data_IF_605681570374
#
_entry.id   IF_605681570374
#
_cell.length_a   1.000
_cell.length_b   1.000
_cell.length_c   1.000
_cell.angle_alpha   90.00
_cell.angle_beta   90.00
_cell.angle_gamma   90.00
#
_symmetry.space_group_name_H-M   'P 1'
#
loop_
_entity.id
_entity.type
_entity.pdbx_description
1 polymer ?
#
# COMPACT_ATOMS: atom_id res chain seq x y z
N UNK A 1 -26.85 8.28 -9.54
CA UNK A 1 -25.92 7.23 -9.50
C UNK A 1 -25.47 7.08 -10.44
N UNK A 2 -25.48 7.25 -11.96
CA UNK A 2 -24.79 6.64 -12.89
C UNK A 2 -23.52 7.86 -12.99
N UNK A 3 -24.28 9.37 -12.67
CA UNK A 3 -22.82 9.92 -13.11
C UNK A 3 -21.68 9.90 -12.68
N UNK A 4 -21.75 9.41 -11.19
CA UNK A 4 -20.55 9.35 -10.54
C UNK A 4 -19.99 8.21 -10.92
N UNK A 5 -20.56 7.00 -11.51
CA UNK A 5 -19.20 5.92 -11.74
C UNK A 5 -18.88 6.45 -12.99
N UNK A 6 -19.42 6.91 -14.36
CA UNK A 6 -18.79 7.59 -15.40
C UNK A 6 -17.62 8.16 -14.94
N UNK A 7 -17.82 9.30 -13.98
CA UNK A 7 -16.96 10.39 -13.75
C UNK A 7 -16.13 9.39 -12.92
N UNK A 8 -16.19 8.49 -12.58
CA UNK A 8 -14.83 7.43 -11.50
C UNK A 8 -14.12 6.58 -13.18
N UNK A 9 -15.46 6.19 -13.84
CA UNK A 9 -14.58 5.20 -14.72
C UNK A 9 -13.43 6.23 -15.84
N UNK A 10 -14.27 7.39 -15.87
CA UNK A 10 -13.20 7.94 -16.85
C UNK A 10 -12.18 8.74 -16.17
N UNK A 11 -11.60 8.91 -14.94
CA UNK A 11 -10.53 9.01 -14.20
C UNK A 11 -9.53 7.67 -13.97
N UNK A 12 -10.44 6.72 -13.65
CA UNK A 12 -9.49 5.34 -14.28
C UNK A 12 -9.15 5.10 -15.63
N UNK A 13 -9.38 5.15 -16.78
CA UNK A 13 -9.17 5.47 -18.11
C UNK A 13 -7.84 6.52 -18.04
N UNK A 14 -8.11 7.79 -17.39
CA UNK A 14 -7.38 8.77 -18.17
C UNK A 14 -6.14 8.49 -17.14
N UNK A 15 -5.87 8.07 -16.01
CA UNK A 15 -4.58 7.25 -15.44
C UNK A 15 -4.45 6.08 -15.96
N UNK A 16 -5.10 5.06 -16.45
CA UNK A 16 -4.07 3.91 -17.13
C UNK A 16 -3.88 4.45 -18.62
N UNK A 17 -4.61 5.32 -19.25
CA UNK A 17 -4.31 5.82 -20.68
C UNK A 17 -2.89 6.35 -20.63
N UNK A 18 -2.72 7.68 -19.50
CA UNK A 18 -1.85 8.32 -18.64
C UNK A 18 -0.06 7.18 -18.73
N UNK A 19 -0.71 6.25 -17.99
CA UNK A 19 0.28 5.14 -17.43
C UNK A 19 1.10 4.38 -18.77
N UNK A 20 0.01 4.42 -19.59
CA UNK A 20 0.69 3.07 -20.69
C UNK A 20 1.06 3.81 -22.20
N UNK A 21 1.07 5.84 -21.74
CA UNK A 21 1.73 6.08 -22.88
C UNK A 21 3.32 6.38 -22.66
N UNK A 22 3.22 5.99 -21.54
CA UNK A 22 4.86 6.34 -20.56
C UNK A 22 5.92 4.76 -20.93
N UNK A 23 5.53 4.27 -22.22
CA UNK A 23 6.65 3.64 -22.70
C UNK A 23 7.97 4.54 -22.73
N UNK A 24 8.87 3.98 -21.74
CA UNK A 24 9.92 3.67 -21.35
C UNK A 24 10.95 4.30 -22.42
N UNK A 25 10.73 5.55 -22.94
CA UNK A 25 12.27 5.48 -23.95
C UNK A 25 13.46 5.63 -23.44
N UNK A 26 13.93 4.14 -23.97
CA UNK A 26 15.49 4.05 -23.46
C UNK A 26 16.35 5.27 -23.69
N UNK A 27 16.50 5.62 -22.92
CA UNK A 27 18.22 6.26 -22.66
C UNK A 27 18.24 7.82 -23.46
N UNK A 28 17.28 8.30 -23.17
CA UNK A 28 17.76 10.08 -23.03
C UNK A 28 18.22 9.85 -21.51
N UNK A 29 19.20 10.05 -21.59
CA UNK A 29 20.21 10.81 -20.31
C UNK A 29 19.83 12.37 -20.30
N UNK A 30 18.90 12.82 -19.54
CA UNK A 30 18.70 14.25 -18.94
C UNK A 30 19.81 14.50 -18.62
N UNK A 31 20.72 15.18 -19.19
CA UNK A 31 22.16 16.05 -18.67
C UNK A 31 21.34 16.92 -17.59
N UNK A 32 20.67 16.51 -16.48
CA UNK A 32 20.17 17.45 -15.37
C UNK A 32 20.94 18.78 -15.14
N UNK A 33 21.53 19.27 -14.60
CA UNK A 33 22.39 20.30 -13.91
C UNK A 33 22.62 19.72 -12.11
N UNK A 34 23.36 19.99 -11.26
CA UNK A 34 22.93 19.48 -10.35
C UNK A 34 21.96 20.46 -9.13
N UNK A 35 21.71 21.06 -9.71
CA UNK A 35 20.70 22.40 -9.00
C UNK A 35 19.62 21.73 -9.62
N UNK A 36 19.27 21.53 -10.95
CA UNK A 36 17.72 20.64 -11.26
C UNK A 36 17.34 19.44 -10.85
N UNK A 37 18.69 18.73 -10.48
CA UNK A 37 18.55 18.06 -9.79
C UNK A 37 17.58 17.76 -8.32
N UNK A 38 18.06 18.62 -7.18
CA UNK A 38 17.87 18.99 -5.85
C UNK A 38 16.86 19.56 -5.80
N UNK A 39 16.28 20.46 -7.24
CA UNK A 39 15.15 21.17 -7.16
C UNK A 39 13.87 19.77 -7.44
N UNK A 40 14.21 19.04 -8.41
CA UNK A 40 13.04 17.99 -8.24
C UNK A 40 13.16 16.95 -7.37
N UNK A 41 13.94 16.80 -6.17
CA UNK A 41 14.43 15.81 -5.39
C UNK A 41 13.37 16.66 -3.84
N UNK A 42 13.78 18.01 -4.03
CA UNK A 42 12.96 19.01 -3.21
C UNK A 42 11.09 18.64 -3.70
N UNK A 43 10.82 19.13 -4.61
CA UNK A 43 9.68 18.77 -4.89
C UNK A 43 9.26 17.23 -4.66
N UNK A 44 10.08 16.57 -5.20
CA UNK A 44 9.34 15.28 -5.20
C UNK A 44 9.02 14.80 -3.41
N UNK A 45 10.17 15.30 -2.94
CA UNK A 45 10.36 15.33 -0.94
C UNK A 45 8.70 16.24 -0.79
N UNK A 46 8.34 17.09 -1.19
CA UNK A 46 7.05 17.62 -0.56
C UNK A 46 6.12 16.95 -1.19
N UNK A 47 5.48 16.68 -2.35
CA UNK A 47 4.60 15.62 -2.69
C UNK A 47 4.65 14.72 -2.10
N UNK A 48 5.52 13.76 -1.83
CA UNK A 48 5.39 12.82 -0.97
C UNK A 48 4.75 12.75 0.72
N UNK A 49 5.55 13.67 1.27
CA UNK A 49 5.03 14.50 2.31
C UNK A 49 3.09 14.63 2.33
N UNK A 50 2.99 15.44 1.66
CA UNK A 50 1.36 15.72 0.90
C UNK A 50 0.80 14.13 1.28
N UNK A 51 1.57 13.33 0.56
CA UNK A 51 0.64 12.73 -0.38
C UNK A 51 0.76 11.70 1.01
N UNK A 52 1.72 11.51 1.96
CA UNK A 52 1.84 10.19 3.27
C UNK A 52 0.94 11.20 4.29
N UNK A 53 0.55 12.53 4.32
CA UNK A 53 -0.54 13.00 4.95
C UNK A 53 -1.75 12.57 4.81
N UNK A 54 -2.24 12.75 3.93
CA UNK A 54 -3.16 12.03 3.19
C UNK A 54 -3.51 10.33 3.47
N UNK A 55 -3.12 9.85 3.38
CA UNK A 55 -2.71 8.52 3.67
C UNK A 55 -2.68 7.91 5.21
N UNK A 56 -2.01 9.10 5.71
CA UNK A 56 -1.65 8.81 7.39
C UNK A 56 -3.05 8.50 8.15
N UNK A 57 -3.71 9.77 7.83
CA UNK A 57 -5.30 9.79 8.60
C UNK A 57 -6.28 8.34 8.74
N UNK A 58 -6.60 7.94 7.57
CA UNK A 58 -7.21 6.93 6.99
C UNK A 58 -6.67 5.19 7.15
N UNK A 59 -5.17 5.29 7.23
CA UNK A 59 -4.30 4.10 7.61
C UNK A 59 -3.63 4.03 9.11
N UNK A 60 -4.58 4.74 10.06
CA UNK A 60 -3.63 4.86 11.45
C UNK A 60 -5.01 4.83 11.96
N UNK A 61 -6.83 5.06 11.75
CA UNK A 61 -7.41 4.44 12.05
C UNK A 61 -7.84 3.45 12.31
N UNK A 62 -7.47 2.92 11.11
CA UNK A 62 -7.74 1.66 10.65
C UNK A 62 -6.99 0.60 11.29
N UNK A 63 -5.35 1.17 11.20
CA UNK A 63 -4.58 -0.36 11.89
C UNK A 63 -4.84 -0.09 13.35
N UNK A 64 -5.02 1.11 14.20
CA UNK A 64 -5.30 0.88 15.62
C UNK A 64 -6.70 0.34 15.63
N UNK A 65 -7.78 0.34 15.13
CA UNK A 65 -9.02 -0.06 15.25
C UNK A 65 -8.54 -1.79 14.97
N UNK A 66 -7.77 -2.59 13.93
CA UNK A 66 -8.08 -3.74 14.30
C UNK A 66 -6.59 -4.18 14.75
N UNK A 67 -5.59 -3.67 15.33
CA UNK A 67 -5.15 -3.57 16.50
C UNK A 67 -5.36 -3.75 18.22
N UNK A 68 -6.47 -2.88 18.34
CA UNK A 68 -6.86 -2.89 19.16
C UNK A 68 -8.08 -3.90 19.47
N UNK A 69 -9.02 -4.50 18.47
CA UNK A 69 -9.79 -5.03 18.51
C UNK A 69 -9.50 -6.47 18.09
N UNK A 70 -7.90 -6.89 17.91
CA UNK A 70 -7.40 -7.73 17.53
C UNK A 70 -8.34 -8.75 16.78
N UNK A 71 -8.58 -8.44 15.40
CA UNK A 71 -9.21 -8.55 14.01
C UNK A 71 -8.34 -9.83 13.77
N UNK A 72 -8.53 -10.48 13.03
CA UNK A 72 -7.89 -11.44 12.64
C UNK A 72 -7.40 -11.35 11.16
N UNK A 73 -6.45 -11.79 10.29
CA UNK A 73 -5.78 -11.66 8.80
C UNK A 73 -7.30 -12.37 8.43
N UNK A 74 -8.51 -12.83 7.63
CA UNK A 74 -8.96 -13.65 7.16
C UNK A 74 -8.51 -14.30 5.18
N UNK A 75 -8.04 -13.03 4.76
CA UNK A 75 -7.37 -13.70 3.49
C UNK A 75 -6.27 -12.56 3.16
N UNK A 76 -5.18 -13.30 2.36
CA UNK A 76 -4.21 -12.62 1.51
C UNK A 76 -4.72 -12.75 0.20
N UNK A 77 -4.95 -11.68 -0.92
CA UNK A 77 -5.17 -11.74 -1.99
C UNK A 77 -4.17 -10.97 -2.51
N UNK A 78 -3.60 -11.40 -3.73
CA UNK A 78 -2.95 -11.26 -5.16
C UNK A 78 -3.62 -10.43 -5.81
N UNK A 79 -2.35 -10.02 -7.21
CA UNK A 79 -3.33 -9.18 -8.02
C UNK A 79 -3.35 -7.29 -8.44
N UNK A 80 -2.35 -6.87 -7.62
CA UNK A 80 -2.60 -5.42 -7.49
C UNK A 80 -1.81 -4.98 -9.26
N UNK A 81 -1.31 -5.61 -9.81
CA UNK A 81 -0.39 -5.34 -10.82
C UNK A 81 1.43 -5.05 -10.29
N UNK A 82 1.21 -4.90 -9.53
CA UNK A 82 2.49 -4.34 -8.98
C UNK A 82 3.29 -5.43 -8.11
N UNK A 83 4.63 -5.24 -8.36
CA UNK A 83 5.20 -6.58 -8.20
C UNK A 83 5.38 -6.24 -6.76
N UNK A 84 5.47 -6.92 -5.97
CA UNK A 84 5.66 -7.10 -4.35
C UNK A 84 4.34 -6.60 -3.51
N UNK A 85 3.26 -5.90 -4.01
CA UNK A 85 1.91 -5.68 -3.44
C UNK A 85 0.86 -6.82 -3.40
N UNK A 86 -0.23 -6.50 -2.80
CA UNK A 86 -0.83 -7.43 -2.28
C UNK A 86 -1.82 -6.80 -1.61
N UNK A 87 -3.00 -7.56 -1.30
CA UNK A 87 -4.36 -7.04 0.24
C UNK A 87 -4.38 -8.06 1.06
N UNK A 88 -4.03 -7.42 2.27
CA UNK A 88 -4.72 -8.20 3.71
C UNK A 88 -5.97 -7.79 3.95
N UNK A 89 -6.52 -8.60 3.87
CA UNK A 89 -8.67 -8.68 4.24
C UNK A 89 -8.49 -9.40 5.26
N UNK A 90 -9.31 -8.74 6.23
CA UNK A 90 -9.10 -8.94 7.83
C UNK A 90 -10.44 -9.07 7.94
N UNK A 91 -11.34 -9.74 9.24
CA UNK A 91 -12.35 -10.45 9.20
C UNK A 91 -13.53 -9.37 9.55
N UNK A 92 -13.56 -8.19 10.01
CA UNK A 92 -14.09 -7.39 9.72
C UNK A 92 -14.50 -6.59 8.78
N UNK A 93 -13.93 -7.40 7.38
CA UNK A 93 -14.17 -6.25 6.33
C UNK A 93 -13.10 -5.45 6.24
N UNK A 94 -11.92 -5.19 6.89
CA UNK A 94 -11.16 -4.40 6.38
C UNK A 94 -10.18 -4.71 5.39
N UNK A 95 -9.95 -4.21 4.29
CA UNK A 95 -8.99 -4.36 3.47
C UNK A 95 -8.04 -3.18 3.25
N UNK A 96 -6.96 -3.85 3.72
CA UNK A 96 -5.13 -3.28 3.81
C UNK A 96 -4.14 -3.53 2.14
N UNK A 97 -4.09 -2.30 1.46
CA UNK A 97 -3.12 -2.40 0.58
C UNK A 97 -1.78 -2.69 1.36
N UNK A 98 -0.46 -3.40 1.01
CA UNK A 98 0.55 -3.82 1.60
C UNK A 98 1.64 -4.34 0.97
N UNK A 99 2.59 -3.84 1.00
CA UNK A 99 3.86 -3.95 0.58
C UNK A 99 4.70 -5.26 0.99
N UNK A 100 5.52 -5.99 0.53
CA UNK A 100 6.98 -6.90 0.85
C UNK A 100 7.79 -6.17 1.14
N UNK A 101 8.84 -6.26 1.84
CA UNK A 101 9.87 -6.20 2.63
C UNK A 101 11.23 -7.16 1.81
N UNK A 102 10.52 -8.56 1.81
CA UNK A 102 11.18 -9.56 1.59
C UNK A 102 10.63 -10.74 0.48
N UNK A 103 11.16 -10.96 -0.20
CA UNK A 103 10.70 -12.19 -1.54
C UNK A 103 9.75 -12.98 -1.49
N UNK A 104 9.61 -13.48 0.35
CA UNK A 104 8.38 -14.29 0.31
C UNK A 104 7.72 -13.68 1.16
N UNK A 105 7.30 -12.44 1.56
CA UNK A 105 6.29 -12.43 3.09
C UNK A 105 4.90 -12.41 2.62
N UNK A 106 4.37 -12.41 1.58
CA UNK A 106 3.30 -12.43 1.02
C UNK A 106 2.71 -13.84 1.28
N UNK A 107 3.57 -14.76 0.58
CA UNK A 107 3.19 -16.33 0.58
C UNK A 107 3.17 -17.01 1.81
N UNK A 108 4.13 -16.45 2.99
CA UNK A 108 4.64 -17.01 4.47
C UNK A 108 3.51 -16.03 5.10
N UNK A 109 2.81 -15.19 4.83
CA UNK A 109 1.82 -14.87 5.45
C UNK A 109 0.32 -15.63 5.36
N UNK A 110 -0.02 -15.88 3.96
CA UNK A 110 -0.71 -16.58 3.01
C UNK A 110 -0.89 -17.53 3.74
N UNK A 111 0.37 -18.41 3.73
CA UNK A 111 0.07 -19.57 4.44
C UNK A 111 -0.12 -19.91 5.98
N UNK A 112 0.43 -19.04 6.99
CA UNK A 112 0.33 -18.65 8.21
C UNK A 112 -1.52 -18.24 8.17
N UNK A 113 -1.76 -17.45 7.46
CA UNK A 113 -3.28 -17.49 7.75
C UNK A 113 -4.60 -18.95 7.49
N UNK A 114 -3.55 -19.34 6.49
CA UNK A 114 -4.48 -20.40 6.26
C UNK A 114 -4.11 -21.77 7.68
N UNK A 115 -3.19 -21.76 8.36
CA UNK A 115 -2.77 -22.40 9.67
C UNK A 115 -3.63 -21.85 10.98
N UNK A 116 -3.35 -20.51 10.78
CA UNK A 116 -3.01 -19.94 12.53
C UNK A 116 -3.83 -18.57 12.29
N UNK A 117 -4.39 -18.57 13.35
CA UNK A 117 -4.65 -16.95 13.56
C UNK A 117 -3.48 -15.82 13.58
N UNK A 118 -3.26 -15.15 12.49
CA UNK A 118 -2.69 -14.32 12.77
C UNK A 118 -3.24 -12.98 12.78
N UNK A 119 -2.73 -12.09 13.47
CA UNK A 119 -3.27 -11.10 14.05
C UNK A 119 -1.85 -9.63 13.77
N UNK A 120 -2.53 -8.33 13.47
CA UNK A 120 -1.74 -7.35 13.68
C UNK A 120 -1.48 -6.98 14.93
N UNK A 121 -0.19 -6.76 15.51
CA UNK A 121 0.33 -6.52 16.52
C UNK A 121 1.04 -5.35 16.89
N UNK A 122 1.90 -5.17 16.03
CA UNK A 122 2.37 -3.29 16.16
C UNK A 122 2.43 -2.96 14.74
N UNK A 123 2.11 -1.66 14.92
CA UNK A 123 2.27 -0.95 13.52
C UNK A 123 2.95 0.91 13.91
N UNK A 124 3.68 1.58 13.26
CA UNK A 124 3.63 2.99 13.36
C UNK A 124 3.57 3.57 12.29
N UNK A 125 4.14 5.02 12.09
CA UNK A 125 4.14 5.78 11.14
C UNK A 125 6.10 6.33 11.39
N UNK A 126 6.41 6.18 10.38
CA UNK A 126 8.03 6.88 10.15
C UNK A 126 7.76 8.42 9.30
N UNK A 127 6.64 8.93 8.90
CA UNK A 127 6.70 10.10 8.34
C UNK A 127 6.41 9.22 6.91
N UNK A 128 7.31 8.73 6.05
CA UNK A 128 7.59 8.27 4.72
C UNK A 128 6.68 6.60 4.65
N UNK A 129 6.32 5.73 5.30
CA UNK A 129 6.03 4.82 5.18
C UNK A 129 5.51 3.74 6.98
N UNK A 130 4.27 3.24 6.28
CA UNK A 130 3.47 2.38 7.58
C UNK A 130 3.64 1.14 8.20
N UNK A 131 5.60 0.79 8.88
CA UNK A 131 6.01 -0.62 8.90
C UNK A 131 4.56 -0.96 9.89
N UNK A 132 3.73 -2.31 9.22
CA UNK A 132 3.22 -3.11 10.45
C UNK A 132 3.91 -4.92 10.69
N UNK A 133 3.33 -5.17 12.04
CA UNK A 133 3.89 -6.69 12.28
C UNK A 133 2.46 -7.66 12.38
N UNK A 134 2.35 -8.21 11.28
CA UNK A 134 1.68 -9.55 11.49
C UNK A 134 2.43 -11.04 12.45
N UNK A 135 1.94 -10.99 13.67
CA UNK A 135 2.02 -12.01 14.03
C UNK A 135 0.72 -13.37 14.66
N UNK A 136 1.64 -14.62 14.50
CA UNK A 136 1.17 -15.91 14.96
C UNK A 136 1.91 -16.40 15.69
N UNK A 137 1.87 -17.89 16.56
CA UNK A 137 1.77 -19.15 17.25
C UNK A 137 3.59 -19.06 16.27
N UNK A 138 3.62 -19.37 15.06
CA UNK A 138 4.37 -19.77 14.50
C UNK A 138 5.79 -19.12 14.56
N UNK A 139 5.46 -17.33 14.13
CA UNK A 139 6.47 -16.44 14.28
C UNK A 139 5.64 -14.89 14.05
N UNK A 140 6.29 -14.03 13.15
CA UNK A 140 6.05 -12.87 12.75
C UNK A 140 6.47 -12.14 11.44
N UNK A 141 6.10 -11.31 10.58
CA UNK A 141 6.77 -10.97 9.83
C UNK A 141 6.05 -9.35 9.77
N UNK A 142 7.66 -8.44 9.09
CA UNK A 142 7.05 -7.02 9.07
C UNK A 142 6.55 -6.95 7.54
N UNK A 143 5.95 -6.27 7.62
CA UNK A 143 5.17 -5.43 5.91
C UNK A 143 4.91 -4.10 6.00
N UNK A 144 5.06 -3.20 5.00
CA UNK A 144 4.34 -2.14 4.51
C UNK A 144 3.40 -1.76 4.52
N UNK A 145 2.31 -1.41 5.09
CA UNK A 145 1.22 -0.74 5.06
C UNK A 145 1.28 0.38 3.76
N UNK A 146 0.38 0.66 2.79
CA UNK A 146 0.08 1.52 1.53
C UNK A 146 -0.66 2.10 1.87
N UNK A 147 -2.08 1.34 1.68
CA UNK A 147 -3.31 2.13 1.72
C UNK A 147 -4.41 1.59 2.16
N UNK A 148 -5.65 2.42 2.69
CA UNK A 148 -6.69 1.17 2.93
C UNK A 148 -7.78 1.03 2.32
N UNK A 149 -8.12 0.31 1.26
CA UNK A 149 -9.12 0.08 0.72
C UNK A 149 -10.53 0.35 1.05
N UNK A 150 -11.19 1.24 0.04
CA UNK A 150 -12.56 1.80 0.91
C UNK A 150 -13.30 0.06 1.10
N UNK A 151 -14.18 0.45 1.69
CA UNK A 151 -14.94 -1.42 1.43
C UNK A 151 -15.94 -0.67 0.49
N UNK A 152 -16.73 -1.31 -0.54
CA UNK A 152 -17.39 -0.95 -1.29
C UNK A 152 -18.43 -1.39 -0.95
#
# INVERSE_FOLDING_TARGET
MEVVAVLVAALVVSVVLGVRLVRPRAGARLRLRPEDVAELDAVGAALAAERHREVAARLTSALDALRNRRVPLARVLGGTGIPGQFVLEFADGTAILARTVGRSDAATVAVAVARERVLLTLWHDTGTHFPLVLSWRGGERVLDAVAVQPAD
#
